data_IF_781675429354
#
_entry.id   IF_781675429354
#
_cell.length_a   1.000
_cell.length_b   1.000
_cell.length_c   1.000
_cell.angle_alpha   90.00
_cell.angle_beta   90.00
_cell.angle_gamma   90.00
#
_symmetry.space_group_name_H-M   'P 1'
#
loop_
_entity.id
_entity.type
_entity.pdbx_description
1 polymer ?
#
# COMPACT_ATOMS: atom_id res chain seq x y z
N UNK A 1 -0.17 -5.58 -26.85
CA UNK A 1 1.32 -5.20 -25.95
C UNK A 1 0.73 -3.68 -25.11
N UNK A 2 0.84 -3.72 -23.73
CA UNK A 2 0.63 -2.78 -23.23
C UNK A 2 1.76 -2.16 -22.09
N UNK A 3 2.47 -1.45 -21.96
CA UNK A 3 3.20 -0.51 -21.97
C UNK A 3 2.98 -0.61 -20.78
N UNK A 4 4.06 -1.33 -19.80
CA UNK A 4 4.45 -0.83 -18.12
C UNK A 4 4.52 0.47 -18.48
N UNK A 5 3.63 1.28 -17.75
CA UNK A 5 4.28 2.51 -17.09
C UNK A 5 4.96 2.16 -16.65
N UNK A 6 6.26 3.55 -16.94
CA UNK A 6 7.54 3.56 -16.32
C UNK A 6 7.79 4.07 -14.44
N UNK A 7 7.19 3.25 -13.89
CA UNK A 7 7.21 3.69 -12.20
C UNK A 7 8.14 3.10 -11.49
N UNK A 8 9.03 1.71 -12.23
CA UNK A 8 9.87 1.12 -11.76
C UNK A 8 10.96 1.83 -11.71
N UNK A 9 11.45 2.79 -11.47
CA UNK A 9 13.18 3.43 -11.87
C UNK A 9 13.97 2.05 -11.80
N UNK A 10 14.48 1.72 -13.36
CA UNK A 10 15.74 0.79 -13.59
C UNK A 10 17.05 1.51 -12.68
N UNK A 11 16.84 2.38 -11.54
CA UNK A 11 18.00 2.23 -10.72
C UNK A 11 18.99 1.39 -10.19
N UNK A 12 20.08 0.73 -10.75
CA UNK A 12 20.94 -0.20 -11.36
C UNK A 12 21.54 -0.51 -9.71
N UNK A 13 21.61 0.47 -8.59
CA UNK A 13 22.24 0.48 -7.42
C UNK A 13 21.61 -0.30 -6.65
N UNK A 14 20.67 -1.46 -6.84
CA UNK A 14 20.64 -2.47 -6.26
C UNK A 14 21.76 -3.45 -5.87
N UNK A 15 22.76 -3.85 -5.04
CA UNK A 15 23.31 -4.95 -4.66
C UNK A 15 22.86 -6.40 -5.34
N UNK A 16 21.97 -7.00 -5.51
CA UNK A 16 21.00 -8.04 -5.87
C UNK A 16 20.62 -7.20 -7.85
N UNK A 17 21.09 -7.19 -8.35
CA UNK A 17 21.19 -7.19 -10.08
C UNK A 17 20.24 -8.65 -9.70
N UNK A 18 18.73 -8.81 -10.68
CA UNK A 18 17.90 -9.45 -10.58
C UNK A 18 16.99 -10.09 -9.55
N UNK A 19 17.27 -9.94 -8.36
CA UNK A 19 16.55 -10.74 -7.32
C UNK A 19 15.53 -9.81 -6.92
N UNK A 20 14.21 -9.93 -7.14
CA UNK A 20 12.75 -9.31 -6.76
C UNK A 20 12.76 -9.75 -4.92
N UNK A 21 12.42 -9.00 -4.42
CA UNK A 21 11.91 -9.10 -3.09
C UNK A 21 11.54 -10.30 -2.70
N UNK A 22 10.60 -10.91 -3.41
CA UNK A 22 10.41 -12.65 -3.34
C UNK A 22 11.35 -13.50 -3.25
N UNK A 23 12.35 -13.16 -4.16
CA UNK A 23 13.76 -14.13 -4.46
C UNK A 23 14.58 -13.85 -2.88
N UNK A 24 14.93 -12.84 -2.43
CA UNK A 24 15.75 -11.92 -1.23
C UNK A 24 14.99 -13.08 -0.01
N UNK A 25 13.22 -12.74 0.45
CA UNK A 25 12.67 -13.58 1.19
C UNK A 25 13.00 -15.44 1.08
N UNK A 26 12.75 -15.84 -0.15
CA UNK A 26 13.39 -17.22 -0.35
C UNK A 26 14.80 -17.74 -0.26
N UNK A 27 15.99 -16.88 0.11
CA UNK A 27 17.03 -16.92 0.34
C UNK A 27 17.16 -16.78 1.45
N UNK A 28 16.27 -16.25 2.61
CA UNK A 28 16.33 -16.60 4.02
C UNK A 28 15.44 -17.05 4.46
N UNK A 29 14.91 -18.24 3.98
CA UNK A 29 14.14 -18.82 4.51
C UNK A 29 12.77 -18.43 4.31
N UNK A 30 12.34 -17.18 4.43
CA UNK A 30 10.46 -17.11 4.70
C UNK A 30 10.12 -17.36 3.62
N UNK A 31 9.03 -18.53 3.51
CA UNK A 31 8.47 -19.22 2.46
C UNK A 31 7.62 -18.10 1.81
N UNK A 32 6.47 -17.02 1.79
CA UNK A 32 6.22 -16.08 1.39
C UNK A 32 6.05 -14.91 2.34
N UNK A 33 5.72 -13.80 1.73
CA UNK A 33 4.94 -13.10 2.69
C UNK A 33 3.79 -12.55 1.94
N UNK A 34 3.23 -13.28 1.29
CA UNK A 34 1.57 -13.29 0.77
C UNK A 34 1.16 -14.44 0.23
N UNK A 35 -0.21 -14.80 0.29
CA UNK A 35 -0.80 -15.81 0.01
C UNK A 35 -1.65 -16.21 -1.63
N UNK A 36 -2.16 -16.85 -2.15
CA UNK A 36 -3.32 -16.39 -2.96
C UNK A 36 -4.14 -16.07 -2.76
N UNK A 37 -4.77 -15.22 -3.73
CA UNK A 37 -5.98 -14.02 -3.59
C UNK A 37 -6.87 -14.95 -4.13
N UNK A 38 -8.00 -15.59 -3.50
CA UNK A 38 -9.50 -16.06 -3.77
C UNK A 38 -10.71 -14.80 -4.03
N UNK A 39 -10.38 -13.55 -3.70
CA UNK A 39 -11.46 -12.66 -3.85
C UNK A 39 -11.16 -11.55 -4.97
N UNK A 40 -11.65 -11.04 -5.69
CA UNK A 40 -11.70 -9.68 -6.75
C UNK A 40 -11.07 -8.71 -5.64
N UNK A 41 -10.44 -7.72 -6.18
CA UNK A 41 -9.74 -6.03 -5.52
C UNK A 41 -11.40 -5.34 -5.88
N UNK A 42 -11.17 -4.57 -4.20
CA UNK A 42 -12.30 -3.68 -4.63
C UNK A 42 -11.92 -3.03 -3.46
N UNK A 43 -11.01 -2.62 -3.03
CA UNK A 43 -9.96 -1.27 -2.16
C UNK A 43 -9.12 -1.51 -2.36
N UNK A 44 -8.69 -0.38 -2.23
CA UNK A 44 -7.23 0.53 -2.07
C UNK A 44 -6.95 0.80 -0.44
N UNK A 45 -5.89 0.27 0.23
CA UNK A 45 -5.37 0.52 1.29
C UNK A 45 -4.07 1.57 1.74
N UNK A 46 -4.19 2.99 2.04
CA UNK A 46 -2.83 3.73 2.03
C UNK A 46 -2.62 3.67 2.91
N UNK A 47 -1.24 3.52 3.85
CA UNK A 47 -0.30 3.07 4.80
C UNK A 47 0.96 4.24 5.16
N UNK A 48 0.99 4.63 5.94
CA UNK A 48 2.34 5.20 6.41
C UNK A 48 3.40 4.82 6.94
N UNK A 49 4.81 4.29 6.56
CA UNK A 49 5.89 3.24 7.16
C UNK A 49 7.40 4.26 7.49
N UNK A 50 7.96 4.00 8.62
CA UNK A 50 8.99 4.59 8.63
C UNK A 50 9.83 3.96 9.45
N UNK A 51 11.36 4.22 9.64
CA UNK A 51 12.18 2.80 10.61
C UNK A 51 12.71 3.81 11.46
N UNK A 52 11.73 4.90 12.37
CA UNK A 52 11.92 5.98 13.36
C UNK A 52 12.51 5.20 14.30
N UNK A 53 11.75 3.99 14.72
CA UNK A 53 11.79 3.74 15.98
C UNK A 53 13.12 2.68 16.08
N UNK A 54 14.05 2.25 14.46
CA UNK A 54 14.89 1.22 14.25
C UNK A 54 16.40 2.56 14.37
N UNK A 55 16.33 3.48 13.72
CA UNK A 55 17.15 4.17 13.12
C UNK A 55 17.05 5.71 13.18
N UNK A 56 17.32 6.11 13.92
CA UNK A 56 17.51 7.96 13.81
C UNK A 56 17.81 8.34 12.93
N UNK A 57 18.77 7.83 12.45
CA UNK A 57 19.74 8.68 11.33
C UNK A 57 19.20 8.81 9.59
N UNK A 58 18.68 7.31 9.68
CA UNK A 58 18.15 6.66 8.41
C UNK A 58 16.73 6.72 8.40
N UNK A 59 15.81 6.89 8.87
CA UNK A 59 14.59 6.35 9.24
C UNK A 59 13.55 5.93 7.85
N UNK A 60 14.23 7.11 6.85
CA UNK A 60 13.34 6.80 5.57
C UNK A 60 14.28 5.89 4.30
N UNK A 61 15.34 5.12 4.65
CA UNK A 61 16.19 4.33 4.11
C UNK A 61 15.19 3.18 3.57
N UNK A 62 15.18 2.77 2.05
CA UNK A 62 14.55 1.63 1.66
C UNK A 62 15.17 0.47 2.23
N UNK A 63 16.41 0.19 2.24
CA UNK A 63 16.79 -1.41 3.02
C UNK A 63 16.51 -1.68 4.67
N UNK A 64 16.39 -0.02 5.39
CA UNK A 64 15.63 -0.15 6.49
C UNK A 64 14.06 -0.64 6.62
N UNK A 65 13.14 -0.07 5.92
CA UNK A 65 11.83 -0.41 5.69
C UNK A 65 11.63 -1.60 4.85
N UNK A 66 12.61 -2.19 3.82
CA UNK A 66 12.00 -3.60 3.17
C UNK A 66 12.44 -4.58 4.64
N UNK A 67 13.46 -4.05 5.68
CA UNK A 67 14.33 -5.12 6.52
C UNK A 67 13.13 -5.09 7.86
N UNK A 68 12.14 -4.01 7.78
CA UNK A 68 11.08 -4.38 9.01
C UNK A 68 9.99 -4.74 8.47
N UNK A 69 9.51 -4.92 6.95
CA UNK A 69 9.09 -6.04 6.51
C UNK A 69 9.09 -7.43 7.03
N UNK A 70 10.38 -7.72 6.62
CA UNK A 70 10.90 -9.10 7.26
C UNK A 70 10.49 -8.91 8.72
N UNK A 71 11.17 -8.73 9.22
CA UNK A 71 11.10 -8.37 10.59
C UNK A 71 9.65 -8.73 11.55
N UNK A 72 9.02 -8.38 10.98
CA UNK A 72 7.52 -8.23 11.46
C UNK A 72 6.68 -9.14 10.38
N UNK A 73 7.30 -10.00 9.70
CA UNK A 73 6.46 -11.04 8.58
C UNK A 73 5.50 -9.87 8.14
N UNK A 74 5.25 -9.35 7.65
CA UNK A 74 4.18 -7.85 6.64
C UNK A 74 4.35 -7.78 4.98
N UNK A 75 3.79 -7.15 4.37
CA UNK A 75 4.10 -6.84 3.46
C UNK A 75 3.00 -5.90 2.59
N UNK A 76 3.04 -4.99 1.69
CA UNK A 76 2.71 -4.95 0.55
C UNK A 76 2.66 -5.01 -1.00
N UNK A 77 1.96 -4.25 -1.70
CA UNK A 77 1.72 -4.40 -3.05
C UNK A 77 3.01 -3.42 -3.71
N UNK A 78 2.82 -2.06 -2.80
CA UNK A 78 3.41 -1.05 -3.43
C UNK A 78 4.69 -0.51 -2.56
N UNK A 79 5.50 -0.25 -2.51
CA UNK A 79 6.15 0.98 -1.47
C UNK A 79 6.69 2.51 -2.27
N UNK A 80 6.31 3.54 -1.87
CA UNK A 80 6.82 4.83 -2.28
C UNK A 80 7.77 5.83 -1.64
N UNK A 81 8.73 5.81 -1.60
CA UNK A 81 10.02 6.29 -1.16
C UNK A 81 10.04 7.63 -1.00
N UNK A 82 10.08 8.34 -0.42
CA UNK A 82 10.51 10.25 0.11
C UNK A 82 10.53 10.90 -1.14
N UNK A 83 11.43 10.27 -2.03
CA UNK A 83 11.57 10.91 -3.38
C UNK A 83 10.71 10.55 -4.81
N UNK A 84 9.69 9.80 -4.12
CA UNK A 84 8.56 9.64 -5.26
C UNK A 84 9.27 8.09 -6.15
N UNK A 85 9.75 7.49 -5.30
CA UNK A 85 10.25 6.00 -6.61
C UNK A 85 9.25 5.40 -6.08
N UNK A 86 8.38 4.94 -6.19
CA UNK A 86 7.75 3.19 -6.50
C UNK A 86 8.51 2.43 -6.32
N UNK A 87 8.09 1.35 -5.62
CA UNK A 87 8.43 -0.05 -6.14
C UNK A 87 6.92 -1.01 -5.75
N UNK A 88 6.86 -1.85 -7.19
CA UNK A 88 6.14 -2.80 -6.63
C UNK A 88 6.90 -4.38 -6.28
N UNK A 89 6.50 -4.83 -4.82
CA UNK A 89 6.81 -5.77 -3.69
C UNK A 89 6.12 -6.91 -4.26
N UNK A 90 4.86 -6.96 -4.04
CA UNK A 90 3.70 -8.44 -3.93
C UNK A 90 3.29 -8.50 -5.60
N UNK A 91 2.60 -8.88 -6.51
CA UNK A 91 1.81 -8.77 -7.22
C UNK A 91 0.51 -8.47 -6.83
N UNK A 92 -0.65 -7.80 -7.77
CA UNK A 92 -1.58 -7.55 -6.91
C UNK A 92 -2.93 -8.55 -7.01
N UNK A 93 -2.63 -9.92 -8.06
CA UNK A 93 -3.04 -10.89 -7.96
C UNK A 93 -2.89 -11.83 -6.52
N UNK A 94 -1.82 -11.73 -5.70
CA UNK A 94 -1.59 -12.29 -4.53
C UNK A 94 -1.68 -11.03 -3.28
N UNK A 95 -2.68 -12.11 -2.16
CA UNK A 95 -2.43 -11.01 -0.91
C UNK A 95 -1.50 -10.68 -0.51
N UNK A 96 -1.09 -9.76 -0.18
CA UNK A 96 -0.28 -9.23 0.54
C UNK A 96 -0.51 -9.11 2.14
N UNK A 97 -0.09 -8.75 3.13
CA UNK A 97 -0.17 -8.84 4.91
C UNK A 97 -0.17 -7.42 5.08
N UNK A 98 -0.93 -6.38 4.76
CA UNK A 98 -0.59 -4.94 5.31
C UNK A 98 -1.67 -4.36 6.28
N UNK A 99 -3.07 -5.55 6.20
CA UNK A 99 -4.07 -4.83 7.15
C UNK A 99 -4.32 -5.34 8.34
N UNK A 100 -3.40 -6.32 8.20
CA UNK A 100 -3.98 -7.62 9.82
C UNK A 100 -4.92 -7.96 9.72
N UNK A 101 -5.37 -7.99 11.22
CA UNK A 101 -6.80 -7.65 11.72
C UNK A 101 -7.46 -6.63 11.82
N UNK A 102 -8.69 -6.99 10.82
CA UNK A 102 -9.08 -5.66 9.77
C UNK A 102 -11.13 -5.95 9.97
N UNK A 103 -11.31 -4.82 9.34
CA UNK A 103 -13.26 -4.77 9.56
C UNK A 103 -13.07 -3.70 8.75
N UNK A 104 -13.99 -3.60 7.47
CA UNK A 104 -14.09 -2.64 6.52
C UNK A 104 -15.38 -1.46 7.34
N UNK A 105 -15.46 -0.32 6.89
CA UNK A 105 -16.48 0.86 7.80
C UNK A 105 -17.62 0.29 7.54
N UNK A 106 -18.66 0.56 8.10
CA UNK A 106 -20.08 0.28 7.80
C UNK A 106 -20.25 0.77 6.19
N UNK A 107 -21.52 0.80 5.74
CA UNK A 107 -21.93 -0.68 5.99
C UNK A 107 -21.77 -1.80 5.44
N UNK A 108 -20.45 -1.85 5.17
CA UNK A 108 -19.52 -3.30 4.21
C UNK A 108 -19.70 -4.49 5.97
N UNK A 109 -18.90 -4.19 6.55
CA UNK A 109 -18.65 -4.90 8.05
C UNK A 109 -17.28 -5.83 6.93
N UNK A 110 -16.91 -6.12 6.37
CA UNK A 110 -16.61 -7.41 5.53
C UNK A 110 -14.93 -7.21 6.53
N UNK A 111 -14.50 -8.40 7.16
CA UNK A 111 -13.33 -8.72 8.03
C UNK A 111 -12.48 -9.22 6.97
N UNK A 112 -10.98 -8.93 7.36
CA UNK A 112 -9.92 -9.71 6.71
C UNK A 112 -9.62 -8.67 5.60
N UNK A 113 -9.62 -7.38 5.25
CA UNK A 113 -9.09 -6.33 4.16
C UNK A 113 -8.11 -6.88 3.53
N UNK A 114 -6.97 -7.51 3.65
CA UNK A 114 -6.07 -7.91 2.75
C UNK A 114 -6.69 -9.15 1.63
N UNK A 115 -7.36 -9.71 1.86
CA UNK A 115 -8.45 -10.70 0.95
C UNK A 115 -8.73 -9.66 -0.35
N UNK A 116 -9.61 -8.58 -0.22
CA UNK A 116 -9.84 -8.02 -1.35
C UNK A 116 -9.36 -6.83 -1.57
N UNK A 117 -8.02 -6.33 -0.95
CA UNK A 117 -7.74 -4.67 -1.13
C UNK A 117 -6.17 -4.93 -1.88
N UNK A 118 -5.55 -3.75 -1.83
CA UNK A 118 -4.37 -3.10 -2.47
C UNK A 118 -3.81 -2.46 -1.24
N UNK A 119 -2.55 -3.03 -0.36
CA UNK A 119 -2.03 -2.01 0.14
C UNK A 119 -1.03 -1.60 -0.38
N UNK A 120 -0.97 -0.19 -0.11
CA UNK A 120 0.34 1.25 -0.65
C UNK A 120 1.07 1.99 0.46
N UNK A 121 2.25 1.63 0.77
CA UNK A 121 3.24 1.96 1.61
C UNK A 121 4.02 3.52 1.24
N UNK A 122 3.57 4.57 2.24
CA UNK A 122 4.21 5.43 1.66
C UNK A 122 5.45 5.82 3.00
N UNK A 123 6.68 6.13 2.51
CA UNK A 123 7.80 6.09 3.24
C UNK A 123 7.58 7.18 3.96
N UNK A 124 7.55 7.83 5.59
CA UNK A 124 7.27 8.86 6.43
C UNK A 124 6.31 8.65 7.32
N UNK A 125 5.02 9.93 7.59
CA UNK A 125 4.20 9.86 8.11
C UNK A 125 4.36 10.15 9.48
N UNK A 126 5.60 10.29 10.14
CA UNK A 126 5.91 10.85 11.60
C UNK A 126 5.24 12.05 11.93
N UNK A 127 4.78 12.42 13.15
CA UNK A 127 4.18 13.30 13.73
C UNK A 127 4.93 14.38 13.26
N UNK A 128 3.94 15.81 12.46
CA UNK A 128 4.23 17.25 12.30
C UNK A 128 5.12 16.83 10.80
N UNK A 129 5.50 15.76 10.06
CA UNK A 129 6.58 15.63 9.06
C UNK A 129 5.69 15.70 7.83
N UNK A 130 4.63 16.16 7.07
CA UNK A 130 3.70 16.24 5.71
C UNK A 130 4.82 14.63 4.89
N UNK A 131 3.54 14.39 3.86
CA UNK A 131 4.45 13.86 2.57
C UNK A 131 5.34 14.19 1.41
N UNK A 132 6.02 14.14 0.85
CA UNK A 132 6.37 14.65 -0.17
C UNK A 132 5.34 14.97 -1.23
N UNK A 133 5.81 16.35 -2.21
CA UNK A 133 4.68 16.49 -3.45
C UNK A 133 5.44 15.24 -4.28
N UNK A 134 7.06 14.63 -4.00
CA UNK A 134 6.89 13.28 -5.47
C UNK A 134 6.17 12.16 -4.93
N UNK A 135 6.18 12.05 -3.65
CA UNK A 135 5.10 11.14 -3.32
C UNK A 135 3.83 10.90 -3.91
N UNK A 136 2.87 12.12 -3.15
CA UNK A 136 1.95 12.28 -4.19
C UNK A 136 1.96 11.99 -5.69
N UNK A 137 2.74 12.64 -6.41
CA UNK A 137 3.23 12.73 -7.74
C UNK A 137 3.23 10.89 -8.83
N UNK A 138 4.00 10.47 -7.73
CA UNK A 138 3.62 9.22 -8.11
C UNK A 138 2.49 8.08 -7.63
N UNK A 139 1.90 8.46 -6.65
CA UNK A 139 0.71 8.12 -5.60
C UNK A 139 -0.67 8.29 -6.76
N UNK A 140 -0.63 9.20 -6.84
CA UNK A 140 -2.66 9.57 -7.73
C UNK A 140 -2.06 8.67 -9.26
N UNK A 141 -0.86 9.03 -9.79
CA UNK A 141 -1.30 7.84 -11.20
C UNK A 141 -1.37 6.83 -10.84
N UNK A 142 -0.92 6.21 -10.02
CA UNK A 142 -0.43 4.87 -9.02
C UNK A 142 -2.08 4.28 -8.73
N UNK A 143 -2.81 5.08 -8.45
CA UNK A 143 -4.03 4.65 -8.22
C UNK A 143 -5.19 5.32 -9.51
N UNK A 144 -4.70 4.99 -9.64
CA UNK A 144 -5.81 5.73 -11.20
C UNK A 144 -5.25 4.55 -12.43
N UNK A 145 -4.20 4.10 -12.34
CA UNK A 145 -3.65 2.75 -12.99
C UNK A 145 -4.29 1.50 -12.33
N UNK A 146 -4.56 1.42 -10.87
CA UNK A 146 -5.08 0.46 -10.34
C UNK A 146 -6.31 0.63 -10.20
N UNK A 147 -7.20 1.34 -10.43
CA UNK A 147 -8.49 1.38 -10.57
C UNK A 147 -8.95 1.21 -12.20
N UNK A 148 -7.82 1.54 -12.77
CA UNK A 148 -8.46 1.23 -14.24
C UNK A 148 -8.48 -0.25 -14.76
N UNK A 149 -7.89 -1.04 -13.94
CA UNK A 149 -7.19 -2.92 -13.92
C UNK A 149 -8.66 -3.84 -13.17
N UNK A 150 -8.78 -3.01 -11.93
CA UNK A 150 -9.99 -3.47 -10.87
C UNK A 150 -10.76 -2.41 -10.77
N UNK A 151 -12.10 -3.11 -10.14
CA UNK A 151 -13.33 -2.54 -9.98
C UNK A 151 -13.03 -1.57 -8.45
N UNK A 152 -11.77 -0.55 -8.61
CA UNK A 152 -11.85 0.05 -6.70
C UNK A 152 -13.08 0.83 -6.75
N UNK A 153 -13.75 0.99 -5.22
CA UNK A 153 -14.70 1.15 -4.89
C UNK A 153 -14.18 2.16 -3.60
N UNK A 154 -13.36 1.69 -3.20
CA UNK A 154 -12.61 2.30 -1.67
C UNK A 154 -11.11 2.40 -1.83
N UNK A 155 -10.81 3.82 -1.44
CA UNK A 155 -9.49 4.13 -0.91
C UNK A 155 -9.96 4.93 1.09
N UNK A 156 -9.08 3.68 1.41
CA UNK A 156 -8.85 4.30 2.61
C UNK A 156 -8.14 3.87 3.38
N UNK A 157 -7.32 4.81 4.40
CA UNK A 157 -5.94 4.82 5.57
C UNK A 157 -6.21 3.40 6.21
N UNK A 158 -5.33 3.07 6.72
CA UNK A 158 -5.07 1.84 8.00
C UNK A 158 -5.87 2.05 8.83
N UNK A 159 -5.85 3.50 9.54
CA UNK A 159 -6.96 3.94 10.45
C UNK A 159 -8.43 3.52 10.65
N UNK A 160 -8.63 3.64 8.69
CA UNK A 160 -10.41 3.43 8.61
C UNK A 160 -10.95 1.88 9.33
N UNK A 161 -10.15 0.69 8.67
CA UNK A 161 -10.01 -0.54 8.54
C UNK A 161 -9.66 -1.23 10.38
N UNK A 162 -8.29 -0.56 10.92
CA UNK A 162 -7.52 -0.69 11.51
C UNK A 162 -7.51 -0.10 12.92
N UNK A 163 -8.52 1.25 13.35
CA UNK A 163 -8.28 2.20 13.98
C UNK A 163 -8.98 2.02 15.47
N UNK A 164 -9.40 2.45 15.96
CA UNK A 164 -10.85 2.80 17.39
C UNK A 164 -11.70 1.89 17.60
N UNK A 165 -12.18 1.57 16.04
CA UNK A 165 -13.83 1.30 15.73
C UNK A 165 -13.23 -0.08 15.88
N UNK A 166 -12.06 -1.01 15.28
CA UNK A 166 -11.91 -2.19 15.45
C UNK A 166 -11.27 -2.78 16.77
N UNK A 167 -10.79 -1.92 17.78
CA UNK A 167 -10.32 -2.23 19.32
C UNK A 167 -11.64 -2.12 19.70
N UNK A 168 -12.79 -1.16 19.73
CA UNK A 168 -13.81 -1.34 20.72
C UNK A 168 -14.71 -2.46 19.90
N UNK A 169 -14.87 -3.27 18.69
CA UNK A 169 -15.18 -4.33 18.57
C UNK A 169 -14.31 -5.16 18.80
N UNK A 170 -13.36 -6.02 19.44
CA UNK A 170 -12.61 -6.65 19.80
C UNK A 170 -12.07 -7.23 18.79
N UNK A 171 -11.96 -6.71 17.31
CA UNK A 171 -10.89 -7.61 16.70
C UNK A 171 -9.67 -7.46 16.80
N UNK A 172 -8.92 -6.41 17.31
CA UNK A 172 -7.66 -5.99 17.63
C UNK A 172 -6.90 -5.37 19.25
N UNK A 173 -5.66 -5.62 19.40
CA UNK A 173 -5.63 -5.12 20.44
C UNK A 173 -4.95 -3.82 20.31
N UNK A 174 -4.88 -3.74 19.61
CA UNK A 174 -3.84 -2.29 18.95
C UNK A 174 -4.61 -1.12 17.79
N UNK A 175 -4.07 0.10 18.33
CA UNK A 175 -5.25 0.91 17.52
C UNK A 175 -3.66 1.53 15.86
N UNK A 176 -4.05 1.30 14.77
CA UNK A 176 -3.65 1.85 13.66
C UNK A 176 -4.38 3.68 13.27
N UNK A 177 -3.09 4.24 13.23
CA UNK A 177 -3.43 5.49 13.12
C UNK A 177 -2.89 6.25 11.30
N UNK A 178 -2.08 5.23 10.64
CA UNK A 178 -1.68 5.22 9.43
C UNK A 178 -2.40 5.60 8.33
N UNK A 179 -2.66 6.58 7.54
CA UNK A 179 -1.49 7.51 7.42
C UNK A 179 -1.31 8.60 8.39
N UNK A 180 -2.32 8.84 8.69
CA UNK A 180 -2.46 9.88 9.97
C UNK A 180 -2.79 11.37 9.21
N UNK A 181 -2.82 12.33 10.13
CA UNK A 181 -3.40 13.47 9.86
C UNK A 181 -2.27 14.21 8.62
N UNK A 182 -0.99 13.71 8.65
CA UNK A 182 -0.39 14.23 7.42
C UNK A 182 -0.27 14.32 6.18
N UNK A 183 -1.34 13.27 6.39
CA UNK A 183 -1.94 12.66 4.39
C UNK A 183 -3.04 13.08 3.76
N UNK A 184 -2.53 14.34 2.73
CA UNK A 184 -3.55 15.56 2.00
C UNK A 184 -4.58 14.02 1.19
N UNK A 185 -5.65 13.60 1.85
CA UNK A 185 -6.94 13.15 1.39
C UNK A 185 -7.54 13.75 -0.12
N UNK A 186 -7.26 15.20 0.11
CA UNK A 186 -7.98 16.06 -0.87
C UNK A 186 -7.25 15.22 -2.47
N UNK A 187 -6.21 15.07 -2.22
CA UNK A 187 -5.64 14.76 -3.70
C UNK A 187 -6.21 13.63 -4.81
N UNK A 188 -6.84 12.91 -3.40
CA UNK A 188 -7.24 11.49 -3.59
C UNK A 188 -8.74 11.52 -3.96
N UNK A 189 -9.23 13.08 -4.03
CA UNK A 189 -10.57 13.45 -4.03
C UNK A 189 -11.10 13.03 -5.38
N UNK A 190 -12.20 12.25 -5.73
CA UNK A 190 -12.91 11.96 -7.29
C UNK A 190 -12.21 10.84 -8.35
N UNK A 191 -11.22 10.34 -7.45
CA UNK A 191 -10.72 9.28 -8.51
C UNK A 191 -11.85 8.20 -8.63
N UNK A 192 -12.27 7.97 -7.97
CA UNK A 192 -13.22 6.89 -8.07
C UNK A 192 -14.34 7.05 -8.89
N UNK A 193 -14.60 8.07 -8.40
CA UNK A 193 -16.06 8.77 -8.88
C UNK A 193 -16.04 9.13 -10.58
N UNK A 194 -14.52 9.41 -11.24
CA UNK A 194 -14.49 10.03 -12.42
C UNK A 194 -14.14 8.43 -13.05
N UNK A 195 -13.74 7.48 -12.78
CA UNK A 195 -13.63 6.53 -13.52
C UNK A 195 -15.04 5.73 -14.28
N UNK A 196 -16.32 5.55 -13.10
CA UNK A 196 -17.28 4.96 -13.41
C UNK A 196 -18.07 5.96 -14.49
N UNK A 197 -17.52 7.50 -14.38
CA UNK A 197 -18.33 7.78 -16.12
C UNK A 197 -17.86 7.63 -16.85
N UNK A 198 -16.25 7.40 -17.32
CA UNK A 198 -15.47 6.79 -18.18
C UNK A 198 -16.68 5.45 -18.77
N UNK A 199 -17.11 4.65 -18.52
CA UNK A 199 -17.24 3.30 -18.54
C UNK A 199 -18.96 3.45 -19.45
N UNK A 200 -19.66 4.76 -18.90
CA UNK A 200 -20.87 5.22 -19.68
C UNK A 200 -20.95 5.88 -20.88
N UNK A 201 -19.82 6.23 -21.59
CA UNK A 201 -19.21 6.84 -22.99
C UNK A 201 -18.45 6.67 -23.75
N UNK A 202 -18.40 4.92 -23.83
CA UNK A 202 -18.49 4.36 -24.64
C UNK A 202 -19.97 3.97 -26.13
N UNK A 203 -19.85 4.90 -26.69
CA UNK A 203 -20.79 5.27 -28.23
C UNK A 203 -20.91 3.40 -28.94
N UNK A 204 -22.04 2.99 -28.84
CA UNK A 204 -21.81 1.77 -29.89
C UNK A 204 -21.39 2.23 -31.22
#
# INVERSE_FOLDING_TARGET
MHCIPTYLSKDSSYPYKNTSLGEVLQQKGINALWEERGTAIDTLVIHAISAIERTKTSPHDREEILSLFLEYEVSAHYLILRNGVCHALVPEEKKAWHCGKSIMPPPDNRHGVNAFSIGIELVGGEPGKPFTPAQYNSLVPLIKDICSRHSIQKILGHEDIAGSRAIKMGIRPDEKKDPGPNFNWKLLHGITSLLSQREDSIPL
#
